data_IF_536707569243
#
_entry.id   IF_536707569243
#
_cell.length_a   1.000
_cell.length_b   1.000
_cell.length_c   1.000
_cell.angle_alpha   90.00
_cell.angle_beta   90.00
_cell.angle_gamma   90.00
#
_symmetry.space_group_name_H-M   'P 1'
#
loop_
_entity.id
_entity.type
_entity.pdbx_description
1 polymer ?
#
# COMPACT_ATOMS: atom_id res chain seq x y z
N UNK A 1 -29.32 16.71 12.72
CA UNK A 1 -29.23 15.91 11.91
C UNK A 1 -28.38 14.86 12.12
N UNK A 2 -29.39 13.86 11.91
CA UNK A 2 -28.56 12.45 11.59
C UNK A 2 -27.15 12.09 12.96
N UNK A 3 -27.98 11.91 13.87
CA UNK A 3 -26.79 10.46 14.86
C UNK A 3 -27.87 9.11 14.80
N UNK A 4 -27.48 8.63 13.80
CA UNK A 4 -28.01 7.00 13.73
C UNK A 4 -26.71 6.77 12.85
N UNK A 5 -26.60 5.61 13.19
CA UNK A 5 -25.30 4.41 12.73
C UNK A 5 -24.41 4.38 13.68
N UNK A 6 -23.78 4.28 14.74
CA UNK A 6 -22.80 3.65 15.20
C UNK A 6 -23.27 2.84 16.36
N UNK A 7 -24.21 1.83 16.10
CA UNK A 7 -24.66 0.77 17.42
C UNK A 7 -24.17 -0.94 16.87
N UNK A 8 -23.14 -1.24 16.22
CA UNK A 8 -23.05 -2.47 16.14
C UNK A 8 -21.39 -2.59 16.66
N UNK A 9 -20.79 -2.21 16.51
CA UNK A 9 -19.59 -2.53 16.70
C UNK A 9 -18.93 -1.96 18.66
N UNK A 10 -19.27 -3.08 19.41
CA UNK A 10 -18.82 -3.25 20.72
C UNK A 10 -17.10 -3.79 20.29
N UNK A 11 -16.47 -2.35 20.36
CA UNK A 11 -14.98 -1.99 20.88
C UNK A 11 -14.56 -3.40 19.92
N UNK A 12 -13.91 -3.32 18.87
CA UNK A 12 -13.10 -3.33 18.64
C UNK A 12 -12.37 -2.03 18.49
N UNK A 13 -11.48 -1.83 19.47
CA UNK A 13 -11.00 -0.57 19.55
C UNK A 13 -10.70 0.33 18.42
N UNK A 14 -11.15 1.52 17.95
CA UNK A 14 -11.18 2.36 17.12
C UNK A 14 -9.87 2.60 16.28
N UNK A 15 -8.68 1.99 17.77
CA UNK A 15 -7.75 2.56 17.87
C UNK A 15 -6.95 1.50 17.21
N UNK A 16 -7.19 0.12 17.45
CA UNK A 16 -6.76 -1.02 16.64
C UNK A 16 -6.98 -1.10 15.10
N UNK A 17 -8.67 -1.07 14.93
CA UNK A 17 -8.41 -0.26 13.32
C UNK A 17 -7.53 0.76 13.40
N UNK A 18 -7.30 1.85 13.49
CA UNK A 18 -6.29 2.53 13.15
C UNK A 18 -4.97 1.82 12.82
N UNK A 19 -4.80 0.93 14.14
CA UNK A 19 -3.52 0.24 13.46
C UNK A 19 -3.25 -0.85 12.43
N UNK A 20 -4.34 -1.48 12.36
CA UNK A 20 -4.47 -2.06 10.69
C UNK A 20 -4.23 -1.49 9.55
N UNK A 21 -5.00 -0.30 10.06
CA UNK A 21 -5.10 0.54 8.66
C UNK A 21 -3.71 1.19 8.51
N UNK A 22 -2.95 1.92 9.36
CA UNK A 22 -0.77 1.55 9.45
C UNK A 22 -0.49 0.92 8.90
N UNK A 23 -0.77 -0.41 8.94
CA UNK A 23 0.24 -1.60 8.16
C UNK A 23 -0.75 -2.00 7.13
N UNK A 24 -1.82 -1.53 6.65
CA UNK A 24 -2.00 -1.26 5.08
C UNK A 24 -1.20 -0.24 4.84
N UNK A 25 -1.23 0.30 4.82
CA UNK A 25 -0.79 2.03 4.33
C UNK A 25 0.53 2.00 4.24
N UNK A 26 1.25 1.33 5.23
CA UNK A 26 3.22 0.80 4.88
C UNK A 26 2.89 -0.39 3.87
N UNK A 27 2.28 -1.36 3.65
CA UNK A 27 2.17 -2.15 2.70
C UNK A 27 1.71 -1.34 0.84
N UNK A 28 0.65 -0.89 1.05
CA UNK A 28 0.55 0.09 0.02
C UNK A 28 1.55 0.47 -0.58
N UNK A 29 2.56 2.19 0.36
CA UNK A 29 3.61 2.77 0.08
C UNK A 29 4.36 1.62 -0.57
N UNK A 30 4.80 0.70 0.39
CA UNK A 30 6.35 -0.16 -0.73
C UNK A 30 5.47 -0.90 -1.71
N UNK A 31 4.53 -1.12 -1.80
CA UNK A 31 4.41 -2.28 -3.06
C UNK A 31 3.80 -0.87 -4.10
N UNK A 32 3.57 0.31 -3.73
CA UNK A 32 3.48 1.54 -4.83
C UNK A 32 4.99 1.55 -5.58
N UNK A 33 6.41 1.24 -4.34
CA UNK A 33 7.69 1.49 -4.96
C UNK A 33 8.12 0.29 -5.76
N UNK A 34 7.57 -0.53 -5.24
CA UNK A 34 8.22 -2.02 -5.58
C UNK A 34 7.66 -1.79 -7.27
N UNK A 35 6.45 -1.71 -7.35
CA UNK A 35 6.03 -1.71 -8.71
C UNK A 35 6.49 -0.30 -9.55
N UNK A 36 6.85 0.86 -9.23
CA UNK A 36 7.35 1.56 -9.60
C UNK A 36 8.63 1.30 -10.51
N UNK A 37 9.48 0.92 -9.43
CA UNK A 37 10.79 1.05 -9.77
C UNK A 37 11.05 -0.87 -10.65
N UNK A 38 10.21 -1.66 -10.46
CA UNK A 38 10.12 -2.97 -11.23
C UNK A 38 9.74 -2.14 -12.67
N UNK A 39 9.23 -1.14 -12.52
CA UNK A 39 8.84 -0.78 -14.20
C UNK A 39 9.67 0.04 -14.76
N UNK A 40 10.63 0.66 -13.89
CA UNK A 40 11.72 1.22 -14.81
C UNK A 40 12.90 0.06 -15.03
N UNK A 41 13.39 -0.70 -14.69
CA UNK A 41 14.25 -1.28 -14.63
C UNK A 41 13.85 -3.19 -15.27
N UNK A 42 13.16 -3.34 -15.43
CA UNK A 42 12.50 -4.22 -15.98
C UNK A 42 12.95 -4.49 -17.40
N UNK A 43 13.56 -6.04 -17.99
CA UNK A 43 14.22 -6.37 -18.78
C UNK A 43 13.20 -7.55 -20.04
N UNK A 44 13.88 -7.69 -20.68
CA UNK A 44 13.58 -8.58 -21.87
C UNK A 44 12.61 -8.41 -22.77
N UNK A 45 11.68 -9.67 -23.53
CA UNK A 45 11.36 -9.64 -24.86
C UNK A 45 10.19 -9.49 -24.64
N UNK A 46 9.73 -9.41 -23.22
CA UNK A 46 7.88 -9.20 -23.01
C UNK A 46 7.87 -7.91 -22.32
N UNK A 47 8.76 -6.75 -21.99
CA UNK A 47 8.89 -5.91 -21.29
C UNK A 47 7.92 -4.47 -21.29
N UNK A 48 7.55 -4.68 -22.43
CA UNK A 48 6.88 -3.60 -22.96
C UNK A 48 5.55 -3.79 -22.27
N UNK A 49 4.73 -5.32 -22.33
CA UNK A 49 3.16 -5.83 -22.09
C UNK A 49 3.68 -5.22 -20.18
N UNK A 50 4.53 -6.08 -19.58
CA UNK A 50 4.98 -5.58 -18.17
C UNK A 50 4.94 -4.27 -17.60
N UNK A 51 5.71 -3.46 -18.75
CA UNK A 51 5.93 -2.02 -17.87
C UNK A 51 4.34 -2.05 -17.74
N UNK A 52 3.41 -1.80 -18.74
CA UNK A 52 1.84 -1.12 -18.35
C UNK A 52 1.39 -1.79 -17.37
N UNK A 53 1.43 -3.12 -17.08
CA UNK A 53 0.81 -3.90 -15.97
C UNK A 53 1.58 -3.31 -14.62
N UNK A 54 2.95 -3.20 -14.44
CA UNK A 54 3.20 -3.01 -13.45
C UNK A 54 2.90 -1.32 -13.19
N UNK A 55 3.18 -0.63 -14.38
CA UNK A 55 2.24 0.66 -14.13
C UNK A 55 1.09 1.07 -13.48
N UNK A 56 0.45 0.24 -13.92
CA UNK A 56 -0.91 0.65 -13.12
C UNK A 56 -1.10 0.18 -12.21
N UNK A 57 -0.32 -1.11 -11.90
CA UNK A 57 -0.12 -1.26 -10.37
C UNK A 57 0.03 -0.96 -9.53
N UNK A 58 1.05 0.34 -9.60
CA UNK A 58 1.44 0.93 -9.12
C UNK A 58 0.53 2.73 -8.98
N UNK A 59 -0.19 3.14 -9.99
CA UNK A 59 -0.88 4.16 -9.56
C UNK A 59 -2.32 3.46 -8.81
N UNK A 60 -2.94 2.24 -8.63
CA UNK A 60 -3.54 1.37 -7.80
C UNK A 60 -2.67 1.37 -6.15
N UNK A 61 -1.98 0.62 -6.19
CA UNK A 61 -1.38 1.00 -5.04
C UNK A 61 -1.37 2.53 -4.28
N UNK A 62 -1.17 3.43 -5.19
CA UNK A 62 -1.43 5.00 -4.87
C UNK A 62 -2.71 4.97 -4.43
N UNK A 63 -3.51 5.04 -5.15
CA UNK A 63 -4.88 5.60 -4.95
C UNK A 63 -4.78 4.71 -4.02
N UNK A 64 -4.43 3.31 -3.08
CA UNK A 64 -5.13 2.55 -2.04
C UNK A 64 -4.29 3.38 -1.15
N UNK A 65 -3.40 3.41 -1.05
CA UNK A 65 -2.68 4.30 0.07
C UNK A 65 -3.67 5.63 0.59
N UNK A 66 -3.41 6.55 -0.75
CA UNK A 66 -4.36 7.69 -0.56
C UNK A 66 -5.99 7.32 0.25
N UNK A 67 -6.24 6.29 -0.22
CA UNK A 67 -8.02 5.72 0.33
C UNK A 67 -7.58 5.27 1.82
N UNK A 68 -6.53 4.60 2.40
CA UNK A 68 -6.58 4.27 3.73
C UNK A 68 -5.89 5.50 4.66
N UNK A 69 -5.01 6.28 4.18
CA UNK A 69 -4.49 7.35 4.71
C UNK A 69 -6.15 8.43 5.05
N UNK A 70 -6.57 8.65 3.74
CA UNK A 70 -7.81 9.35 4.50
C UNK A 70 -8.96 8.22 5.37
N UNK A 71 -9.19 7.10 5.36
CA UNK A 71 -9.63 6.56 6.25
C UNK A 71 -9.15 6.66 7.94
N UNK A 72 -7.94 6.91 8.09
CA UNK A 72 -7.07 6.77 9.06
C UNK A 72 -7.53 8.25 10.10
N UNK A 73 -7.74 9.11 8.90
CA UNK A 73 -7.73 10.63 9.29
C UNK A 73 -9.19 10.44 9.82
N UNK A 74 -10.34 10.23 9.32
CA UNK A 74 -11.36 10.13 8.98
C UNK A 74 -11.90 9.27 10.73
N UNK A 75 -10.93 8.64 10.68
CA UNK A 75 -11.14 7.74 12.28
C UNK A 75 -10.53 8.84 13.34
N UNK A 76 -10.02 9.76 12.89
CA UNK A 76 -9.45 10.74 14.19
C UNK A 76 -7.80 10.31 14.60
N UNK A 77 -7.07 9.71 13.61
CA UNK A 77 -5.95 8.80 14.15
C UNK A 77 -5.14 9.43 12.99
N UNK A 78 -3.57 9.34 12.92
CA UNK A 78 -2.72 9.62 11.96
C UNK A 78 -1.79 8.24 10.88
N UNK A 79 -1.69 8.51 10.22
CA UNK A 79 -1.22 8.07 9.02
C UNK A 79 0.42 8.32 9.14
N UNK A 80 0.85 7.06 9.11
CA UNK A 80 2.35 6.91 9.18
C UNK A 80 3.22 8.19 8.38
N UNK A 81 4.02 8.95 9.09
CA UNK A 81 4.54 10.00 8.54
C UNK A 81 5.86 9.91 8.21
N UNK A 82 6.79 9.02 8.45
CA UNK A 82 7.93 8.54 8.10
C UNK A 82 8.10 7.36 7.40
N UNK A 83 8.57 7.46 6.06
CA UNK A 83 9.17 6.34 5.34
C UNK A 83 9.97 5.07 6.17
N UNK A 84 10.65 5.34 6.80
CA UNK A 84 11.52 4.40 7.81
C UNK A 84 10.45 3.63 8.23
N UNK A 85 9.01 4.13 8.86
CA UNK A 85 8.07 3.66 9.76
C UNK A 85 7.28 2.36 8.99
N UNK A 86 7.40 2.45 7.50
CA UNK A 86 6.70 1.44 6.70
C UNK A 86 7.43 -0.08 6.73
N UNK A 87 8.36 -0.15 7.12
CA UNK A 87 9.46 -1.11 7.22
C UNK A 87 9.27 -2.09 9.14
N UNK A 88 8.99 -1.17 9.58
CA UNK A 88 8.42 -1.48 10.97
C UNK A 88 7.24 -2.00 11.04
N UNK A 89 6.16 -1.43 10.51
CA UNK A 89 4.51 -2.24 10.28
C UNK A 89 4.43 -2.77 9.10
N UNK A 90 5.09 -2.73 7.99
CA UNK A 90 4.20 -3.50 7.22
C UNK A 90 4.41 -5.67 7.24
N UNK A 91 2.96 -5.39 6.34
CA UNK A 91 3.16 -7.32 7.12
C UNK A 91 3.59 -8.35 5.60
N UNK A 92 3.58 -7.35 5.28
CA UNK A 92 4.45 -8.26 3.22
C UNK A 92 5.99 -7.92 3.25
N UNK A 93 6.39 -6.61 3.92
CA UNK A 93 8.00 -6.51 3.36
C UNK A 93 7.66 -5.49 1.79
N UNK A 94 9.78 -5.27 1.72
CA UNK A 94 9.58 -4.98 0.55
C UNK A 94 10.19 -5.89 -0.28
N UNK A 95 10.02 -6.22 -1.61
CA UNK A 95 10.61 -7.16 -2.20
C UNK A 95 11.89 -6.75 -3.20
N UNK A 96 12.97 -6.27 -3.06
CA UNK A 96 14.04 -5.52 -4.00
C UNK A 96 14.12 -6.60 -4.92
N UNK A 97 13.70 -6.01 -6.74
CA UNK A 97 13.64 -6.10 -7.45
C UNK A 97 14.82 -7.30 -8.42
N UNK A 98 15.66 -7.55 -7.57
CA UNK A 98 16.79 -8.42 -7.81
C UNK A 98 17.23 -9.19 -9.28
N UNK A 99 16.04 -9.48 -9.75
CA UNK A 99 15.68 -11.10 -10.42
C UNK A 99 14.75 -10.40 -11.63
N UNK A 100 14.76 -9.37 -12.32
CA UNK A 100 14.52 -9.09 -13.13
C UNK A 100 15.05 -9.62 -14.34
N UNK A 101 15.58 -10.44 -14.75
CA UNK A 101 16.30 -11.13 -15.80
C UNK A 101 15.29 -12.75 -16.24
N UNK A 102 14.75 -12.91 -14.57
CA UNK A 102 14.57 -14.54 -14.70
C UNK A 102 13.36 -14.70 -15.20
N UNK A 103 11.73 -13.51 -14.98
CA UNK A 103 10.81 -13.88 -15.25
C UNK A 103 10.58 -14.11 -16.86
N UNK A 104 10.89 -14.26 -17.88
CA UNK A 104 11.35 -14.60 -19.37
C UNK A 104 11.94 -15.18 -19.87
N UNK A 105 12.03 -16.96 -19.27
CA UNK A 105 12.53 -17.80 -20.20
C UNK A 105 11.24 -19.01 -20.16
#
# INVERSE_FOLDING_TARGET
>A
MAKRGNSIIKGLEIDEIIKVLNKAYADEWLAYYQYFIEAKVIQGIMKDVAIVELTQHANDELRHANMVANRILQLGGTPLLNPKDWFTHTNCGYEEPTNYFKRLH
#
